data_IF_240545984627
#
_entry.id   IF_240545984627
#
_cell.length_a   1.000
_cell.length_b   1.000
_cell.length_c   1.000
_cell.angle_alpha   90.00
_cell.angle_beta   90.00
_cell.angle_gamma   90.00
#
_symmetry.space_group_name_H-M   'P 1'
#
loop_
_entity.id
_entity.type
_entity.pdbx_description
1 polymer ?
#
# COMPACT_ATOMS: atom_id res chain seq x y z
N UNK A 1 4.53 36.49 112.02
CA UNK A 1 3.35 36.38 111.14
C UNK A 1 3.27 37.07 109.82
N UNK A 2 2.79 35.77 109.16
CA UNK A 2 2.79 36.30 107.90
C UNK A 2 2.03 37.27 106.98
N UNK A 3 3.21 38.33 106.20
CA UNK A 3 2.20 39.11 104.92
C UNK A 3 3.45 38.87 103.71
N UNK A 4 3.25 37.80 103.38
CA UNK A 4 4.15 37.21 101.94
C UNK A 4 3.03 38.36 100.70
N UNK A 5 3.49 39.44 100.05
CA UNK A 5 2.98 40.40 98.84
C UNK A 5 3.18 39.25 97.88
N UNK A 6 1.83 38.62 97.77
CA UNK A 6 1.79 37.81 96.41
C UNK A 6 1.11 39.18 95.33
N UNK A 7 1.68 39.50 94.50
CA UNK A 7 1.66 40.13 93.41
C UNK A 7 1.90 39.15 92.57
N UNK A 8 0.61 38.49 91.57
CA UNK A 8 0.88 37.90 90.71
C UNK A 8 0.30 38.23 89.48
N UNK A 9 0.49 38.88 88.64
CA UNK A 9 0.59 38.82 87.22
C UNK A 9 -0.94 38.63 86.46
N UNK A 10 -1.50 39.22 85.57
CA UNK A 10 -2.36 39.60 84.59
C UNK A 10 -2.24 38.50 83.52
N UNK A 11 -3.67 37.68 83.41
CA UNK A 11 -3.72 37.13 82.37
C UNK A 11 -3.81 37.38 81.07
N UNK A 12 -2.82 36.59 80.69
CA UNK A 12 -2.55 37.03 79.38
C UNK A 12 -3.05 35.69 78.44
N UNK A 13 -4.04 36.00 77.31
CA UNK A 13 -4.60 35.07 76.43
C UNK A 13 -3.84 34.65 75.59
N UNK A 14 -3.05 33.61 75.37
CA UNK A 14 -2.66 33.50 74.23
C UNK A 14 -3.33 32.60 73.51
N UNK A 15 -3.71 33.44 72.15
CA UNK A 15 -4.17 32.26 71.37
C UNK A 15 -3.74 31.59 70.41
N UNK A 16 -3.91 30.52 70.61
CA UNK A 16 -2.92 29.01 70.28
C UNK A 16 -3.77 29.15 68.87
N UNK A 17 -2.81 29.97 67.88
CA UNK A 17 -3.12 29.27 66.69
C UNK A 17 -2.16 28.29 66.47
N UNK A 18 -3.05 27.01 66.07
CA UNK A 18 -2.59 25.27 65.73
C UNK A 18 -2.06 25.76 64.31
N UNK A 19 -0.96 26.16 63.89
CA UNK A 19 -0.31 25.40 62.00
C UNK A 19 -0.79 24.20 61.93
N UNK A 20 -1.11 24.10 60.92
CA UNK A 20 -1.31 22.47 60.37
C UNK A 20 -0.06 22.18 59.83
N UNK A 21 0.79 21.38 60.57
CA UNK A 21 2.09 21.40 60.61
C UNK A 21 1.66 19.83 59.37
N UNK A 22 2.14 20.19 58.21
CA UNK A 22 2.81 19.43 56.81
C UNK A 22 2.68 18.09 56.66
N UNK A 23 1.76 16.99 57.06
CA UNK A 23 1.64 15.79 56.87
C UNK A 23 1.55 15.54 55.55
N UNK A 24 1.44 15.81 54.88
CA UNK A 24 1.32 15.94 53.13
C UNK A 24 3.02 16.22 52.71
N UNK A 25 4.37 17.14 53.14
CA UNK A 25 5.45 17.03 52.87
C UNK A 25 5.69 15.80 53.33
N UNK A 26 5.93 14.85 54.91
CA UNK A 26 5.97 13.63 55.34
C UNK A 26 5.38 12.35 54.04
N UNK A 27 4.83 12.51 53.38
CA UNK A 27 4.05 11.88 52.37
C UNK A 27 4.85 11.53 51.46
N UNK A 28 4.93 12.62 50.81
CA UNK A 28 5.86 13.05 49.63
C UNK A 28 6.84 12.85 49.70
N UNK A 29 7.91 12.89 50.95
CA UNK A 29 9.42 12.86 51.62
C UNK A 29 9.50 11.21 51.31
N UNK A 30 8.24 10.18 51.32
CA UNK A 30 8.84 9.16 51.39
C UNK A 30 9.63 8.14 50.58
N UNK A 31 10.81 7.38 50.28
CA UNK A 31 11.67 7.10 49.54
C UNK A 31 10.77 6.31 48.59
N UNK A 32 10.07 5.66 48.71
CA UNK A 32 8.83 4.58 47.82
C UNK A 32 7.65 5.32 47.45
N UNK A 33 7.42 6.47 48.12
CA UNK A 33 6.40 7.47 47.23
C UNK A 33 6.85 8.08 45.95
N UNK A 34 8.08 8.30 46.30
CA UNK A 34 9.04 9.14 45.21
C UNK A 34 9.79 7.83 44.02
N UNK A 35 9.96 6.71 44.18
CA UNK A 35 10.27 5.61 43.60
C UNK A 35 8.91 5.40 42.80
N UNK A 36 7.67 5.06 43.15
CA UNK A 36 6.58 4.92 42.85
C UNK A 36 6.12 5.96 41.78
N UNK A 37 5.98 7.36 42.17
CA UNK A 37 5.91 8.18 41.24
C UNK A 37 7.03 8.43 40.23
N UNK A 38 8.58 7.71 40.49
CA UNK A 38 9.71 7.90 38.88
C UNK A 38 8.69 6.98 38.18
N UNK A 39 8.48 5.90 38.48
CA UNK A 39 7.91 4.52 37.93
C UNK A 39 6.72 5.39 37.10
N UNK A 40 5.88 5.41 37.50
CA UNK A 40 4.94 6.55 36.63
C UNK A 40 5.02 7.23 35.60
N UNK A 41 6.14 8.42 36.26
CA UNK A 41 6.96 9.17 34.87
C UNK A 41 7.24 8.51 34.00
N UNK A 42 8.00 7.44 34.39
CA UNK A 42 8.97 6.68 33.30
C UNK A 42 7.85 6.14 32.41
N UNK A 43 7.12 5.49 32.58
CA UNK A 43 5.84 4.92 31.97
C UNK A 43 5.15 5.99 31.26
N UNK A 44 4.99 6.82 31.66
CA UNK A 44 4.51 7.96 30.81
C UNK A 44 5.14 8.25 29.71
N UNK A 45 6.34 8.52 29.98
CA UNK A 45 7.64 8.95 29.18
C UNK A 45 7.71 8.06 27.67
N UNK A 46 7.38 6.80 28.34
CA UNK A 46 7.69 5.64 27.61
C UNK A 46 6.23 5.07 26.34
N UNK A 47 5.33 5.49 26.65
CA UNK A 47 3.95 5.47 26.00
C UNK A 47 3.89 6.58 24.55
N UNK A 48 4.22 7.99 25.15
CA UNK A 48 4.23 8.46 23.47
C UNK A 48 5.37 7.90 22.41
N UNK A 49 6.27 7.39 23.01
CA UNK A 49 7.15 6.60 21.78
C UNK A 49 7.34 4.92 21.33
N UNK A 50 6.15 4.55 22.06
CA UNK A 50 5.21 3.17 21.20
C UNK A 50 4.41 3.98 20.44
N UNK A 51 3.63 4.99 20.20
CA UNK A 51 2.36 5.50 19.43
C UNK A 51 3.01 6.44 18.61
N UNK A 52 4.24 6.81 18.70
CA UNK A 52 4.86 7.71 17.46
C UNK A 52 5.22 6.64 16.37
N UNK A 53 5.54 5.32 16.74
CA UNK A 53 6.43 4.81 15.62
C UNK A 53 5.08 3.86 14.94
N UNK A 54 3.99 3.93 14.93
CA UNK A 54 3.08 3.08 14.11
C UNK A 54 2.33 4.79 13.26
N UNK A 55 2.75 5.77 13.72
CA UNK A 55 1.98 6.70 12.63
C UNK A 55 2.92 6.98 11.92
N UNK A 56 4.49 6.79 11.51
CA UNK A 56 4.97 7.36 11.01
C UNK A 56 5.24 6.21 9.79
N UNK A 57 5.15 4.84 10.08
CA UNK A 57 5.09 3.68 9.16
C UNK A 57 3.82 3.61 8.22
N UNK A 58 2.78 4.10 8.87
CA UNK A 58 1.42 4.12 7.83
C UNK A 58 1.49 5.51 7.05
N UNK A 59 2.26 6.83 7.58
CA UNK A 59 2.20 7.62 6.58
C UNK A 59 3.26 7.76 5.33
N UNK A 60 4.01 7.10 5.94
CA UNK A 60 5.22 6.14 4.75
C UNK A 60 4.85 5.36 3.52
N UNK A 61 4.19 4.77 4.26
CA UNK A 61 3.06 3.81 2.99
C UNK A 61 2.41 4.51 2.24
N UNK A 62 1.23 5.12 2.88
CA UNK A 62 0.48 5.74 2.27
C UNK A 62 1.01 6.87 1.34
N UNK A 63 1.99 7.55 1.31
CA UNK A 63 3.42 8.46 0.63
C UNK A 63 3.67 7.62 -0.59
N UNK A 64 4.09 6.24 0.32
CA UNK A 64 4.73 5.38 -1.22
C UNK A 64 3.42 4.96 -1.97
N UNK A 65 2.38 4.27 -1.20
CA UNK A 65 1.00 4.58 -2.31
C UNK A 65 0.27 5.49 -3.24
N UNK A 66 0.91 6.38 -2.73
CA UNK A 66 0.40 7.82 -3.81
C UNK A 66 1.62 8.13 -4.95
N UNK A 67 2.93 7.51 -4.32
CA UNK A 67 3.88 7.87 -5.52
C UNK A 67 3.61 7.02 -6.78
N UNK A 68 2.99 5.66 -5.97
CA UNK A 68 3.01 4.20 -7.16
C UNK A 68 1.90 4.96 -8.35
N UNK A 69 0.79 5.25 -7.86
CA UNK A 69 -0.27 5.75 -8.22
C UNK A 69 0.38 6.90 -9.24
N UNK A 70 1.18 8.08 -8.80
CA UNK A 70 1.60 8.73 -9.78
C UNK A 70 2.21 8.60 -10.96
N UNK A 71 3.28 7.43 -10.60
CA UNK A 71 3.73 7.13 -11.89
C UNK A 71 3.14 6.00 -12.79
N UNK A 72 1.98 5.30 -12.42
CA UNK A 72 0.84 4.32 -13.08
C UNK A 72 0.05 5.74 -13.99
N UNK A 73 -0.21 6.32 -13.36
CA UNK A 73 -0.92 7.33 -14.77
C UNK A 73 -0.12 7.93 -15.27
N UNK A 74 1.00 8.35 -15.12
CA UNK A 74 2.00 9.10 -15.91
C UNK A 74 2.21 8.20 -17.17
N UNK A 75 2.56 6.90 -16.71
CA UNK A 75 2.64 5.70 -17.74
C UNK A 75 1.52 6.01 -18.68
N UNK A 76 0.46 5.37 -18.24
CA UNK A 76 -0.76 5.41 -18.94
C UNK A 76 -0.89 6.59 -19.58
N UNK A 77 -0.78 7.62 -19.34
CA UNK A 77 -0.93 8.97 -20.07
C UNK A 77 -0.12 9.16 -21.23
N UNK A 78 1.29 8.69 -20.85
CA UNK A 78 2.45 8.40 -22.21
C UNK A 78 1.94 7.40 -23.22
N UNK A 79 1.18 6.21 -22.76
CA UNK A 79 0.61 5.00 -23.40
C UNK A 79 -0.51 5.74 -24.41
N UNK A 80 -1.12 6.36 -23.41
CA UNK A 80 -2.33 6.74 -24.44
C UNK A 80 -1.87 7.82 -25.38
N UNK A 81 -1.08 8.79 -25.24
CA UNK A 81 0.06 9.77 -26.28
C UNK A 81 0.08 9.09 -27.18
N UNK A 82 1.06 7.86 -27.35
CA UNK A 82 1.91 6.99 -28.09
C UNK A 82 0.62 6.31 -28.85
N UNK A 83 -0.11 6.03 -28.66
CA UNK A 83 -1.77 5.50 -28.86
C UNK A 83 -2.52 6.55 -30.34
N UNK A 84 -2.58 7.97 -29.71
CA UNK A 84 -3.31 8.72 -30.02
C UNK A 84 -1.99 8.98 -31.56
N UNK A 85 -0.75 9.57 -31.66
CA UNK A 85 0.17 9.52 -32.26
C UNK A 85 0.21 8.22 -33.39
N UNK A 86 0.02 7.10 -33.23
CA UNK A 86 -0.40 5.89 -34.16
C UNK A 86 -1.84 6.54 -35.26
N UNK A 87 -2.60 6.50 -34.14
CA UNK A 87 -3.93 6.43 -34.64
C UNK A 87 -3.96 8.12 -35.63
N UNK A 88 -3.05 9.16 -35.42
CA UNK A 88 -2.57 10.32 -36.30
C UNK A 88 -1.98 9.98 -37.71
N UNK A 89 -1.20 8.71 -37.35
CA UNK A 89 -0.36 8.69 -38.40
C UNK A 89 -0.98 7.86 -39.76
N UNK A 90 -0.20 8.24 -41.23
CA UNK A 90 -1.01 7.67 -42.12
C UNK A 90 -0.59 6.42 -42.29
N UNK A 91 -0.01 5.71 -41.42
CA UNK A 91 0.04 4.19 -41.15
C UNK A 91 -1.53 3.65 -40.47
N UNK A 92 -1.86 4.32 -39.90
CA UNK A 92 -3.03 3.65 -39.24
C UNK A 92 -4.07 3.95 -39.82
N UNK A 93 -3.97 4.62 -41.31
CA UNK A 93 -5.02 4.84 -42.32
C UNK A 93 -5.19 3.61 -42.97
N UNK A 94 -3.76 3.62 -43.20
CA UNK A 94 -3.33 2.28 -44.60
C UNK A 94 -3.81 1.06 -43.74
N UNK A 95 -3.31 1.03 -42.43
CA UNK A 95 -4.11 -0.47 -41.76
C UNK A 95 -5.42 -0.31 -41.56
N UNK A 96 -6.02 0.24 -41.36
CA UNK A 96 -7.80 0.49 -41.14
C UNK A 96 -8.14 0.16 -43.10
N UNK A 97 -7.21 0.81 -43.73
CA UNK A 97 -7.69 0.71 -45.32
C UNK A 97 -7.77 -0.60 -45.60
N UNK A 98 -6.52 -1.35 -45.46
CA UNK A 98 -6.26 -2.90 -45.65
C UNK A 98 -7.38 -3.95 -44.79
N UNK A 99 -7.68 -3.33 -43.62
CA UNK A 99 -8.78 -4.55 -42.41
C UNK A 99 -9.77 -4.09 -43.01
N UNK A 100 -10.33 -3.19 -43.26
CA UNK A 100 -11.96 -2.79 -43.53
C UNK A 100 -12.21 -2.62 -45.60
N UNK A 101 -11.13 -2.33 -46.09
CA UNK A 101 -11.70 -1.46 -47.50
C UNK A 101 -11.21 -3.57 -48.00
N UNK A 102 -10.04 -4.43 -47.95
CA UNK A 102 -9.41 -5.18 -48.53
C UNK A 102 -8.02 -4.18 -49.48
N UNK A 103 -7.91 -3.25 -49.29
CA UNK A 103 -6.88 -2.38 -50.07
C UNK A 103 -5.85 -2.06 -50.37
N UNK A 104 -5.23 -2.89 -51.60
CA UNK A 104 -4.03 -2.85 -52.11
C UNK A 104 -3.02 -1.94 -52.36
N UNK A 105 -1.38 -1.70 -52.06
CA UNK A 105 -0.64 -0.74 -52.38
C UNK A 105 -0.69 -0.77 -54.06
N UNK A 106 -0.26 -0.27 -54.86
CA UNK A 106 0.42 -0.27 -56.20
C UNK A 106 1.25 -1.14 -56.88
N UNK A 107 0.74 -2.54 -57.34
CA UNK A 107 2.18 -3.98 -57.27
C UNK A 107 1.69 -4.87 -56.82
N UNK A 108 0.59 -4.87 -55.95
CA UNK A 108 0.07 -6.05 -55.05
C UNK A 108 -0.84 -7.10 -55.48
N UNK A 109 -0.47 -8.32 -56.02
CA UNK A 109 -1.16 -9.18 -56.51
C UNK A 109 -2.16 -10.23 -55.38
N UNK A 110 -3.48 -9.92 -55.87
CA UNK A 110 -4.67 -10.53 -54.63
C UNK A 110 -5.01 -11.88 -55.56
N UNK A 111 -4.81 -13.00 -54.33
CA UNK A 111 -5.29 -14.45 -55.12
C UNK A 111 -6.31 -14.47 -54.60
N UNK A 112 -7.74 -14.87 -55.44
CA UNK A 112 -8.88 -15.24 -54.73
C UNK A 112 -8.78 -16.71 -54.40
N UNK A 113 -8.69 -17.18 -53.59
CA UNK A 113 -8.74 -18.75 -54.05
C UNK A 113 -10.23 -18.93 -53.52
N UNK A 114 -10.65 -19.72 -54.68
CA UNK A 114 -12.03 -20.30 -54.84
C UNK A 114 -12.52 -21.67 -53.73
N UNK A 115 -12.90 -21.65 -53.05
CA UNK A 115 -13.94 -22.36 -52.10
C UNK A 115 -13.75 -23.94 -52.93
N UNK A 116 -14.35 -24.07 -54.14
CA UNK A 116 -14.62 -25.38 -54.81
C UNK A 116 -13.76 -26.20 -55.58
N UNK A 117 -12.22 -25.67 -55.63
CA UNK A 117 -11.32 -26.77 -55.62
C UNK A 117 -10.67 -27.37 -54.34
N UNK A 118 -10.52 -26.61 -53.59
CA UNK A 118 -10.26 -26.79 -51.77
C UNK A 118 -11.12 -28.15 -51.74
N UNK A 119 -11.70 -27.84 -51.73
CA UNK A 119 -12.83 -29.43 -51.17
C UNK A 119 -12.33 -30.84 -52.70
N UNK A 120 -12.23 -30.11 -53.70
CA UNK A 120 -11.68 -31.58 -54.81
C UNK A 120 -10.55 -31.88 -54.36
N UNK A 121 -9.59 -31.19 -54.56
CA UNK A 121 -8.38 -31.11 -53.92
C UNK A 121 -8.00 -32.02 -52.23
N UNK A 122 -8.54 -31.85 -51.71
CA UNK A 122 -8.16 -31.87 -50.48
C UNK A 122 -9.38 -33.37 -49.99
N UNK A 123 -10.22 -33.85 -50.81
CA UNK A 123 -11.05 -34.88 -50.84
C UNK A 123 -10.23 -36.67 -51.49
N UNK A 124 -9.69 -35.31 -52.35
CA UNK A 124 -8.57 -36.45 -53.59
C UNK A 124 -7.50 -36.91 -52.60
N UNK A 125 -7.32 -36.66 -51.93
CA UNK A 125 -6.14 -36.83 -50.75
C UNK A 125 -6.36 -37.73 -49.66
N UNK A 126 -7.55 -37.70 -49.60
CA UNK A 126 -8.42 -38.69 -48.16
C UNK A 126 -8.74 -39.78 -48.34
N UNK A 127 -8.82 -40.11 -49.91
CA UNK A 127 -9.33 -41.51 -50.18
C UNK A 127 -8.26 -42.62 -49.88
N UNK A 128 -7.11 -42.62 -49.13
CA UNK A 128 -6.62 -44.09 -48.75
C UNK A 128 -6.97 -44.45 -47.71
N UNK A 129 -7.73 -45.48 -47.93
CA UNK A 129 -8.02 -46.54 -47.39
C UNK A 129 -7.67 -47.03 -45.84
N UNK A 130 -7.62 -47.13 -44.96
CA UNK A 130 -7.28 -48.12 -43.46
C UNK A 130 -6.16 -47.52 -42.74
N UNK A 131 -7.00 -46.98 -41.45
CA UNK A 131 -6.53 -47.55 -40.18
C UNK A 131 -4.60 -47.23 -40.11
N UNK A 132 -4.09 -46.25 -40.06
CA UNK A 132 -3.28 -45.96 -39.52
C UNK A 132 -3.71 -44.89 -38.18
N UNK A 133 -3.49 -45.30 -37.25
CA UNK A 133 -3.85 -44.51 -36.08
C UNK A 133 -2.85 -43.37 -36.10
N UNK A 134 -3.28 -42.04 -35.94
CA UNK A 134 -2.60 -40.86 -36.09
C UNK A 134 -1.01 -40.73 -35.07
N UNK A 135 -0.99 -41.76 -34.01
CA UNK A 135 0.34 -42.00 -33.36
C UNK A 135 1.41 -42.52 -33.92
N UNK A 136 1.12 -43.32 -35.31
CA UNK A 136 2.19 -44.20 -36.32
C UNK A 136 2.71 -43.20 -37.02
N UNK A 137 1.98 -41.81 -37.45
CA UNK A 137 2.64 -41.25 -38.69
C UNK A 137 3.13 -40.22 -37.54
N UNK A 138 3.02 -39.53 -36.37
CA UNK A 138 3.79 -39.00 -35.52
C UNK A 138 5.29 -39.34 -35.40
N UNK A 139 5.22 -40.59 -35.47
CA UNK A 139 6.61 -41.39 -35.17
C UNK A 139 7.39 -41.21 -35.70
N UNK A 140 7.11 -41.94 -37.34
CA UNK A 140 7.92 -41.77 -38.26
C UNK A 140 8.17 -40.54 -38.98
N UNK A 141 7.83 -38.89 -38.41
CA UNK A 141 7.77 -38.26 -38.35
C UNK A 141 9.19 -37.63 -37.77
N UNK A 142 9.24 -38.33 -36.52
CA UNK A 142 10.36 -37.67 -35.58
C UNK A 142 11.41 -38.29 -35.64
N UNK A 143 11.40 -40.16 -36.21
CA UNK A 143 12.75 -40.88 -35.80
C UNK A 143 12.83 -41.62 -37.49
N UNK A 144 12.63 -40.91 -38.84
CA UNK A 144 12.70 -41.70 -39.71
C UNK A 144 13.63 -40.35 -40.49
#
# INVERSE_FOLDING_TARGET
>A
MSLKNKITRSSSSALNIHEPQSAWLRFFSSQKFIAFLALVFLILLAFPLAKSYSRRLVAEKEIEAMRLKIAEYEKNNQELHEFLDYLASPQAAEDQARSSLNLKKPGEAVVIIQKEEIEQLGNSSLNSSASSSALKLWWNYFFN
#
